data_IF_988287162452
#
_entry.id   IF_988287162452
#
_cell.length_a   1.000
_cell.length_b   1.000
_cell.length_c   1.000
_cell.angle_alpha   90.00
_cell.angle_beta   90.00
_cell.angle_gamma   90.00
#
_symmetry.space_group_name_H-M   'P 1'
#
loop_
_entity.id
_entity.type
_entity.pdbx_description
1 polymer ?
#
# COMPACT_ATOMS: atom_id res chain seq x y z
N UNK A 1 11.66 3.45 -12.53
CA UNK A 1 10.91 5.06 -12.84
C UNK A 1 11.16 5.03 -14.55
N UNK A 2 9.67 5.19 -15.33
CA UNK A 2 10.23 6.34 -16.72
C UNK A 2 10.13 7.77 -16.08
N UNK A 3 11.19 8.07 -16.64
CA UNK A 3 11.26 9.53 -16.68
C UNK A 3 10.00 10.37 -17.74
N UNK A 4 8.83 10.53 -17.66
CA UNK A 4 7.62 11.34 -18.49
C UNK A 4 8.65 12.10 -19.67
N UNK A 5 8.98 13.32 -19.40
CA UNK A 5 9.74 14.34 -19.97
C UNK A 5 11.12 14.30 -19.14
N UNK A 6 12.20 14.83 -19.59
CA UNK A 6 13.29 15.63 -19.24
C UNK A 6 13.50 16.71 -20.29
N UNK A 7 13.66 18.13 -19.68
CA UNK A 7 13.59 19.33 -20.89
C UNK A 7 14.41 20.48 -19.54
N UNK A 8 15.45 20.70 -20.76
CA UNK A 8 16.63 21.72 -20.74
C UNK A 8 16.13 22.62 -20.75
N UNK A 9 16.04 23.91 -20.11
CA UNK A 9 15.61 25.03 -20.59
C UNK A 9 16.28 26.28 -19.68
N UNK A 10 16.51 27.28 -20.41
CA UNK A 10 16.68 28.43 -19.49
C UNK A 10 15.84 28.87 -18.73
N UNK A 11 16.08 29.89 -17.25
CA UNK A 11 15.93 30.23 -16.30
C UNK A 11 14.71 31.33 -16.85
N UNK A 12 13.47 31.43 -16.98
CA UNK A 12 12.70 32.82 -17.70
C UNK A 12 12.28 33.48 -16.30
N UNK A 13 11.84 34.84 -15.90
CA UNK A 13 11.12 35.51 -15.21
C UNK A 13 11.84 35.36 -13.48
N UNK A 14 11.21 34.83 -12.57
CA UNK A 14 11.34 34.59 -11.22
C UNK A 14 12.64 33.55 -10.73
N UNK A 15 13.77 33.97 -10.07
CA UNK A 15 14.22 32.58 -9.95
C UNK A 15 13.67 31.40 -9.37
N UNK A 16 14.53 30.54 -9.50
CA UNK A 16 14.13 29.10 -8.76
C UNK A 16 14.39 28.48 -8.04
N UNK A 17 14.28 27.39 -7.48
CA UNK A 17 14.82 26.88 -5.94
C UNK A 17 15.37 25.35 -7.03
N UNK A 18 16.76 24.48 -6.81
CA UNK A 18 16.78 23.69 -6.73
C UNK A 18 16.35 22.35 -6.12
N UNK A 19 15.68 21.34 -6.44
CA UNK A 19 15.62 20.54 -5.50
C UNK A 19 16.36 19.59 -4.53
N UNK A 20 17.44 19.51 -5.33
CA UNK A 20 19.04 18.72 -5.05
C UNK A 20 19.17 19.71 -3.80
N UNK A 21 20.03 20.43 -4.06
CA UNK A 21 21.21 21.44 -3.22
C UNK A 21 20.06 22.29 -2.41
N UNK A 22 19.10 22.84 -2.96
CA UNK A 22 17.95 23.94 -2.18
C UNK A 22 18.40 25.38 -2.58
N UNK A 23 19.93 25.51 -3.68
CA UNK A 23 20.06 26.69 -3.95
C UNK A 23 19.20 27.56 -4.71
N UNK A 24 19.45 28.59 -5.02
CA UNK A 24 18.69 29.24 -6.39
C UNK A 24 19.30 29.14 -7.83
N UNK A 25 18.25 29.15 -8.45
CA UNK A 25 18.87 28.58 -10.21
C UNK A 25 18.41 30.48 -10.66
N UNK A 26 19.12 31.20 -10.82
CA UNK A 26 18.86 32.52 -11.14
C UNK A 26 18.16 32.63 -12.56
N UNK A 27 17.76 34.13 -13.05
CA UNK A 27 17.60 33.86 -14.35
C UNK A 27 18.67 34.39 -15.12
N UNK A 28 18.02 33.54 -16.26
CA UNK A 28 19.16 33.61 -17.44
C UNK A 28 19.82 32.20 -17.35
N UNK A 29 20.20 31.25 -16.17
CA UNK A 29 21.02 30.10 -15.93
C UNK A 29 20.14 28.89 -16.38
N UNK A 30 20.97 28.06 -17.15
CA UNK A 30 20.35 26.39 -17.74
C UNK A 30 19.93 25.70 -16.53
N UNK A 31 18.91 25.16 -16.84
CA UNK A 31 18.39 24.33 -15.88
C UNK A 31 17.85 22.75 -16.41
N UNK A 32 17.45 21.57 -15.58
CA UNK A 32 16.92 20.91 -15.80
C UNK A 32 15.51 20.64 -15.19
N UNK A 33 14.07 20.57 -15.96
CA UNK A 33 13.10 20.56 -15.33
C UNK A 33 13.10 18.88 -15.91
N UNK A 34 12.67 17.91 -14.95
CA UNK A 34 12.41 16.62 -14.73
C UNK A 34 10.73 16.67 -14.09
N UNK A 35 10.20 15.99 -15.58
CA UNK A 35 8.69 15.85 -15.30
C UNK A 35 8.20 13.94 -14.91
N UNK A 36 7.69 13.74 -13.45
CA UNK A 36 8.07 12.15 -13.27
C UNK A 36 6.65 12.00 -14.02
N UNK A 37 6.71 10.88 -14.52
CA UNK A 37 5.19 10.69 -15.69
C UNK A 37 4.09 10.41 -14.90
N UNK A 38 3.52 11.36 -16.04
CA UNK A 38 1.62 10.60 -16.15
C UNK A 38 1.45 8.96 -15.97
N UNK A 39 0.83 8.71 -14.66
CA UNK A 39 0.14 7.55 -14.93
C UNK A 39 -1.25 7.58 -14.81
N UNK A 40 -2.46 6.71 -14.68
CA UNK A 40 -3.89 6.30 -14.43
C UNK A 40 -4.23 7.68 -13.74
N UNK A 41 -3.43 7.48 -12.48
CA UNK A 41 -3.64 7.74 -11.30
C UNK A 41 -3.35 9.62 -11.05
N UNK A 42 -2.49 10.13 -12.00
CA UNK A 42 -2.35 11.39 -11.99
C UNK A 42 -3.36 12.35 -13.16
N UNK A 43 -3.87 11.28 -14.07
CA UNK A 43 -4.56 11.97 -15.05
C UNK A 43 -5.99 12.17 -14.17
N UNK A 44 -6.39 10.97 -13.05
CA UNK A 44 -7.45 11.19 -12.33
C UNK A 44 -7.58 12.48 -11.52
N UNK A 45 -6.66 12.52 -11.12
CA UNK A 45 -6.05 13.88 -10.02
C UNK A 45 -6.08 15.16 -11.02
N UNK A 46 -5.20 15.08 -12.28
CA UNK A 46 -5.45 16.12 -13.11
C UNK A 46 -7.05 16.32 -13.25
N UNK A 47 -7.92 15.36 -13.69
CA UNK A 47 -9.42 15.78 -13.86
C UNK A 47 -10.21 15.94 -12.56
N UNK A 48 -9.65 16.02 -11.76
CA UNK A 48 -10.15 16.00 -10.28
C UNK A 48 -9.98 17.93 -10.20
N UNK A 49 -8.63 17.93 -10.11
CA UNK A 49 -8.44 19.77 -10.14
C UNK A 49 -9.13 20.68 -11.00
N UNK A 50 -9.03 20.15 -12.27
CA UNK A 50 -9.85 20.80 -12.96
C UNK A 50 -11.05 21.12 -12.99
N UNK A 51 -12.09 20.59 -12.40
CA UNK A 51 -13.54 20.11 -12.05
C UNK A 51 -13.46 20.92 -10.72
N UNK A 52 -12.42 21.26 -10.18
CA UNK A 52 -12.09 22.42 -9.06
C UNK A 52 -11.58 23.60 -9.31
N UNK A 53 -11.60 24.12 -10.73
CA UNK A 53 -11.11 25.21 -10.66
C UNK A 53 -9.67 25.27 -10.53
N UNK A 54 -8.67 24.53 -10.04
CA UNK A 54 -7.59 24.35 -9.32
C UNK A 54 -6.32 24.29 -10.52
N UNK A 55 -6.54 24.05 -11.63
CA UNK A 55 -5.88 23.66 -12.57
C UNK A 55 -6.10 24.30 -13.82
N UNK A 56 -4.84 25.19 -13.70
CA UNK A 56 -4.58 26.49 -15.22
C UNK A 56 -3.74 26.06 -16.31
N UNK A 57 -2.28 25.21 -16.22
CA UNK A 57 -1.90 24.73 -17.42
C UNK A 57 -1.58 22.89 -16.61
N UNK A 58 -1.25 22.50 -18.30
CA UNK A 58 -1.17 21.18 -18.52
C UNK A 58 -0.46 20.13 -17.65
N UNK A 59 0.69 21.50 -17.06
CA UNK A 59 1.58 20.83 -16.18
C UNK A 59 1.01 21.19 -13.99
N UNK A 60 -0.36 21.48 -14.02
CA UNK A 60 -1.53 21.37 -13.23
C UNK A 60 -1.21 19.96 -12.39
N UNK A 61 -0.95 19.28 -11.38
CA UNK A 61 -0.90 18.20 -10.93
C UNK A 61 0.24 17.19 -11.45
N UNK A 62 0.85 17.65 -12.13
CA UNK A 62 2.26 16.97 -12.48
C UNK A 62 3.77 17.05 -11.28
N UNK A 63 3.90 16.24 -10.66
CA UNK A 63 5.22 16.20 -9.99
C UNK A 63 6.65 16.55 -10.38
N UNK A 64 6.59 18.03 -10.86
CA UNK A 64 8.16 18.10 -11.22
C UNK A 64 8.49 18.48 -10.50
N UNK A 65 10.44 18.52 -10.90
CA UNK A 65 11.37 19.00 -10.56
C UNK A 65 12.75 19.60 -10.69
N UNK A 66 12.47 20.49 -10.13
CA UNK A 66 13.90 21.57 -11.04
C UNK A 66 15.07 21.06 -10.16
N UNK A 67 15.93 21.51 -11.32
CA UNK A 67 17.13 20.75 -11.11
C UNK A 67 18.83 21.56 -11.70
N UNK A 68 19.90 22.02 -11.12
CA UNK A 68 20.65 22.65 -11.26
C UNK A 68 20.96 21.27 -12.56
N UNK A 69 21.51 22.09 -13.90
CA UNK A 69 22.07 20.89 -14.88
C UNK A 69 23.38 20.85 -14.18
N UNK A 70 24.39 21.26 -13.80
CA UNK A 70 25.46 20.88 -13.37
C UNK A 70 25.56 19.80 -12.17
N UNK A 71 25.61 18.64 -12.23
CA UNK A 71 25.95 17.37 -11.04
C UNK A 71 24.50 17.62 -10.13
N UNK A 72 23.61 18.32 -10.06
CA UNK A 72 22.51 17.81 -9.14
C UNK A 72 21.11 16.88 -10.01
N UNK A 73 21.20 17.21 -11.86
CA UNK A 73 20.34 16.13 -12.58
C UNK A 73 21.07 14.45 -12.53
N UNK A 74 22.83 14.50 -12.32
CA UNK A 74 23.32 13.75 -12.07
C UNK A 74 22.80 12.42 -10.72
N UNK A 75 23.27 13.53 -9.66
CA UNK A 75 23.18 13.11 -8.66
C UNK A 75 21.09 12.56 -8.55
N UNK A 76 20.39 13.63 -8.52
CA UNK A 76 18.95 13.05 -8.86
C UNK A 76 18.94 11.67 -9.52
N UNK A 77 19.19 11.69 -10.65
CA UNK A 77 18.69 9.99 -11.37
C UNK A 77 19.34 9.41 -10.59
N UNK A 78 20.27 9.25 -10.08
CA UNK A 78 21.30 8.27 -8.94
C UNK A 78 20.30 8.04 -7.62
N UNK A 79 20.23 8.69 -7.05
CA UNK A 79 19.53 8.59 -5.76
C UNK A 79 18.02 8.17 -5.94
N UNK A 80 17.36 8.35 -7.05
CA UNK A 80 15.75 8.18 -7.64
C UNK A 80 16.11 6.67 -7.99
N UNK A 81 17.20 6.43 -8.00
CA UNK A 81 17.07 4.90 -8.86
C UNK A 81 17.34 4.34 -7.91
N UNK A 82 18.50 4.26 -7.39
CA UNK A 82 18.73 3.61 -5.68
C UNK A 82 17.39 3.38 -4.88
N UNK A 83 16.88 4.67 -4.38
CA UNK A 83 15.50 4.99 -3.66
C UNK A 83 14.41 3.33 -4.02
N UNK A 84 14.39 3.92 -5.76
CA UNK A 84 13.55 2.62 -6.04
C UNK A 84 13.84 1.58 -6.42
N UNK A 85 15.14 1.11 -6.39
CA UNK A 85 15.15 -0.31 -6.45
C UNK A 85 15.35 -0.85 -5.10
N UNK A 86 15.72 -0.25 -3.93
CA UNK A 86 15.60 -0.40 -2.82
C UNK A 86 14.19 -0.64 -2.20
N UNK A 87 13.25 0.32 -2.56
CA UNK A 87 12.29 0.35 -2.60
C UNK A 87 11.09 -0.55 -3.16
N UNK A 88 11.87 -1.08 -4.46
CA UNK A 88 11.13 -2.30 -5.12
C UNK A 88 12.01 -3.60 -4.46
N UNK A 89 13.30 -3.46 -3.89
CA UNK A 89 13.63 -5.33 -3.50
C UNK A 89 12.81 -5.26 -1.82
N UNK A 90 12.61 -3.89 -1.20
CA UNK A 90 11.32 -4.21 0.10
C UNK A 90 10.11 -4.34 -0.46
N UNK A 91 9.49 -4.40 -1.42
CA UNK A 91 7.97 -3.99 -2.07
C UNK A 91 8.21 -5.87 -2.81
N UNK A 92 9.17 -5.94 -3.98
CA UNK A 92 9.34 -7.13 -4.49
C UNK A 92 9.46 -8.32 -3.80
N UNK A 93 8.10 -9.08 -3.46
CA UNK A 93 8.09 -10.17 -2.63
C UNK A 93 6.44 -11.15 -2.50
N UNK A 94 6.56 -12.06 -2.83
CA UNK A 94 5.46 -12.79 -2.41
C UNK A 94 5.42 -12.63 -0.63
N UNK A 95 4.55 -12.12 0.13
CA UNK A 95 4.47 -11.69 1.44
C UNK A 95 5.27 -12.71 2.05
N UNK A 96 5.97 -12.45 3.44
CA UNK A 96 7.32 -13.58 3.95
C UNK A 96 6.11 -15.08 4.24
N UNK A 97 6.70 -16.14 3.98
CA UNK A 97 5.85 -17.47 3.95
C UNK A 97 4.79 -18.03 3.15
N UNK A 98 4.92 -16.81 1.95
CA UNK A 98 3.69 -17.19 0.71
C UNK A 98 4.09 -18.37 0.07
N UNK A 99 5.21 -18.23 -0.12
CA UNK A 99 5.55 -19.48 -0.81
C UNK A 99 6.00 -21.03 0.14
N UNK A 100 5.33 -20.67 0.89
CA UNK A 100 5.63 -22.15 2.12
C UNK A 100 4.49 -22.85 1.99
N UNK A 101 3.89 -23.44 0.73
CA UNK A 101 2.65 -24.47 0.98
C UNK A 101 3.42 -25.43 0.57
N UNK A 102 3.21 -26.62 0.81
CA UNK A 102 4.09 -28.36 0.55
C UNK A 102 3.25 -28.15 -0.84
N UNK A 103 3.37 -29.30 -1.60
CA UNK A 103 3.38 -29.90 -2.49
C UNK A 103 2.23 -30.58 -2.07
N UNK A 104 1.45 -30.39 -2.84
CA UNK A 104 -0.14 -30.89 -2.30
C UNK A 104 -0.66 -30.97 -3.14
N UNK A 105 -1.52 -32.28 -3.61
CA UNK A 105 -2.43 -32.72 -4.58
C UNK A 105 -3.12 -32.04 -4.61
N UNK A 106 -4.12 -32.39 -6.12
CA UNK A 106 -5.26 -31.33 -6.41
C UNK A 106 -6.77 -31.55 -5.58
N UNK A 107 -6.71 -32.60 -5.22
CA UNK A 107 -7.39 -32.88 -3.22
C UNK A 107 -7.64 -32.10 -2.76
N UNK A 108 -6.12 -31.90 -2.11
CA UNK A 108 -5.58 -31.40 -1.23
C UNK A 108 -6.03 -29.85 -0.94
N UNK A 109 -5.81 -29.43 -2.28
CA UNK A 109 -5.82 -28.19 -2.91
C UNK A 109 -7.00 -27.68 -2.42
N UNK A 110 -8.10 -28.03 -3.30
CA UNK A 110 -9.74 -28.50 -2.86
C UNK A 110 -10.08 -28.60 -1.35
N UNK A 111 -9.56 -28.99 -1.03
CA UNK A 111 -10.25 -29.18 0.38
C UNK A 111 -9.28 -27.95 1.35
N UNK A 112 -8.07 -27.42 1.27
CA UNK A 112 -7.67 -26.14 2.10
C UNK A 112 -8.62 -24.92 1.08
N UNK A 113 -8.60 -25.32 0.29
CA UNK A 113 -9.01 -23.99 -0.70
C UNK A 113 -10.97 -24.13 -0.14
N UNK A 114 -11.61 -24.84 0.62
CA UNK A 114 -12.52 -25.06 0.91
C UNK A 114 -12.87 -24.32 2.54
N UNK A 115 -11.96 -24.75 3.03
CA UNK A 115 -10.93 -24.62 4.25
C UNK A 115 -10.71 -22.53 4.69
N UNK A 116 -10.25 -22.26 3.37
CA UNK A 116 -9.72 -21.35 3.58
C UNK A 116 -11.38 -20.38 3.06
N UNK A 117 -11.91 -20.74 2.36
CA UNK A 117 -13.32 -19.82 2.25
C UNK A 117 -14.56 -20.23 3.31
N UNK A 118 -14.45 -21.31 4.00
CA UNK A 118 -15.46 -21.18 5.52
C UNK A 118 -14.52 -20.61 6.61
N UNK A 119 -13.50 -20.27 6.27
CA UNK A 119 -12.53 -19.12 7.30
C UNK A 119 -12.95 -17.37 7.62
N UNK A 120 -12.95 -17.42 5.58
CA UNK A 120 -13.19 -16.25 5.37
C UNK A 120 -14.98 -15.91 5.73
N UNK A 121 -15.65 -17.07 5.57
CA UNK A 121 -17.08 -16.74 5.87
C UNK A 121 -17.29 -16.30 7.41
N UNK A 122 -16.65 -17.42 7.82
CA UNK A 122 -16.80 -17.33 9.94
C UNK A 122 -16.22 -15.73 10.26
N UNK A 123 -15.27 -15.12 9.40
CA UNK A 123 -14.50 -13.52 9.98
C UNK A 123 -15.47 -12.75 9.42
N UNK A 124 -16.40 -12.90 8.67
CA UNK A 124 -17.52 -12.01 8.29
C UNK A 124 -19.01 -11.70 9.25
N UNK A 125 -18.71 -12.86 10.05
CA UNK A 125 -19.93 -13.61 10.66
C UNK A 125 -19.58 -12.32 12.49
N UNK A 126 -18.46 -12.90 12.50
CA UNK A 126 -17.81 -12.20 13.98
C UNK A 126 -17.80 -10.99 13.49
N UNK A 127 -17.35 -10.01 12.11
CA UNK A 127 -17.68 -8.88 12.23
C UNK A 127 -18.94 -8.28 12.52
N UNK A 128 -19.82 -9.03 11.80
CA UNK A 128 -21.28 -8.14 11.70
C UNK A 128 -21.97 -8.77 13.26
N UNK A 129 -21.35 -9.87 13.72
CA UNK A 129 -22.28 -10.23 15.27
C UNK A 129 -22.23 -9.48 16.65
N UNK A 130 -22.80 -9.27 17.28
CA UNK A 130 -23.09 -8.30 18.44
C UNK A 130 -23.36 -8.89 20.13
N UNK A 131 -24.11 -10.05 19.80
CA UNK A 131 -23.98 -11.18 20.83
C UNK A 131 -22.88 -11.64 20.94
N UNK A 132 -22.28 -11.40 22.51
CA UNK A 132 -21.04 -11.97 23.18
C UNK A 132 -21.11 -14.12 23.40
N UNK A 133 -22.39 -14.39 23.65
CA UNK A 133 -22.21 -15.43 23.60
C UNK A 133 -22.57 -16.19 22.35
N UNK A 134 -22.57 -15.71 21.43
CA UNK A 134 -22.88 -16.03 19.91
C UNK A 134 -21.29 -15.93 19.30
N UNK A 135 -20.53 -14.77 19.67
CA UNK A 135 -19.14 -14.11 19.71
C UNK A 135 -18.21 -15.31 19.79
N UNK A 136 -18.64 -15.71 21.38
CA UNK A 136 -17.31 -17.20 21.45
C UNK A 136 -17.82 -18.05 20.54
N UNK A 137 -18.88 -18.91 20.52
CA UNK A 137 -18.71 -20.07 19.48
C UNK A 137 -17.87 -19.53 17.97
N UNK A 138 -18.59 -18.28 17.60
CA UNK A 138 -17.48 -18.18 16.01
C UNK A 138 -16.53 -18.00 16.35
N UNK A 139 -15.66 -17.37 17.14
CA UNK A 139 -14.66 -17.27 17.62
C UNK A 139 -13.79 -19.12 18.15
N UNK A 140 -14.28 -20.02 18.97
CA UNK A 140 -14.33 -21.47 18.89
C UNK A 140 -13.83 -22.12 18.04
N UNK A 141 -14.78 -22.08 16.58
CA UNK A 141 -15.65 -22.10 15.27
C UNK A 141 -13.83 -21.90 14.75
N UNK A 142 -13.92 -20.31 14.58
CA UNK A 142 -12.36 -20.27 13.85
C UNK A 142 -10.96 -20.94 14.26
N UNK A 143 -10.95 -20.71 15.76
CA UNK A 143 -9.58 -21.91 15.81
C UNK A 143 -10.07 -23.23 15.82
N UNK A 144 -10.90 -23.73 15.90
CA UNK A 144 -10.69 -24.93 14.86
C UNK A 144 -10.45 -25.15 13.52
N UNK A 145 -11.18 -24.28 12.44
CA UNK A 145 -10.57 -24.03 11.54
C UNK A 145 -9.20 -23.61 11.08
N UNK A 146 -8.89 -23.16 11.77
CA UNK A 146 -7.32 -22.58 11.88
C UNK A 146 -6.64 -23.83 12.24
N UNK A 147 -6.59 -24.88 13.25
CA UNK A 147 -6.28 -25.64 13.05
C UNK A 147 -6.34 -27.12 12.13
N UNK A 148 -7.49 -26.84 11.20
CA UNK A 148 -7.38 -28.15 9.97
C UNK A 148 -6.52 -26.98 9.42
N UNK A 149 -6.16 -26.20 9.29
CA UNK A 149 -4.67 -25.56 7.82
C UNK A 149 -4.02 -26.20 8.41
N UNK A 150 -3.11 -26.73 7.73
CA UNK A 150 -1.74 -27.66 7.34
C UNK A 150 -0.36 -26.19 7.49
N UNK A 151 -0.78 -25.38 6.96
CA UNK A 151 -0.34 -23.57 7.11
C UNK A 151 -1.51 -22.68 7.27
N UNK A 152 -0.93 -21.89 7.99
CA UNK A 152 -2.41 -20.56 8.29
C UNK A 152 -2.51 -19.74 7.24
N UNK A 153 -3.15 -18.67 6.73
CA UNK A 153 -3.59 -17.86 6.33
C UNK A 153 -2.85 -16.66 6.59
N UNK A 154 -1.87 -15.95 5.63
CA UNK A 154 -0.70 -15.25 6.07
C UNK A 154 -1.80 -14.02 6.08
N UNK A 155 -1.59 -13.06 7.50
CA UNK A 155 -2.87 -12.04 7.30
C UNK A 155 -2.21 -11.04 5.95
N UNK A 156 -0.81 -10.65 6.07
CA UNK A 156 -0.70 -9.85 4.81
C UNK A 156 -1.37 -10.03 3.20
N UNK A 157 -1.42 -11.31 3.41
CA UNK A 157 -2.27 -12.18 2.22
C UNK A 157 -3.61 -11.69 1.74
N UNK A 158 -4.59 -11.34 3.10
CA UNK A 158 -5.68 -11.46 3.53
C UNK A 158 -6.03 -9.79 3.13
N UNK A 159 -5.55 -8.52 2.78
CA UNK A 159 -5.68 -7.92 2.55
C UNK A 159 -6.99 -7.31 3.10
N UNK A 160 -7.18 -6.97 4.21
CA UNK A 160 -8.30 -7.17 4.98
C UNK A 160 -7.47 -4.58 5.31
N UNK A 161 -8.76 -4.03 5.34
CA UNK A 161 -8.35 -2.63 5.78
C UNK A 161 -8.34 -2.97 6.64
N UNK A 162 -7.46 -1.38 7.26
CA UNK A 162 -7.01 -1.31 8.64
C UNK A 162 -7.77 -1.15 9.63
N UNK A 163 -9.26 -0.60 9.22
CA UNK A 163 -10.62 -0.36 10.13
C UNK A 163 -11.25 -1.95 10.82
N UNK A 164 -11.37 -2.49 9.09
CA UNK A 164 -11.61 -4.08 9.79
C UNK A 164 -10.63 -5.13 10.55
N UNK A 165 -9.32 -4.78 10.80
CA UNK A 165 -8.84 -4.99 11.88
C UNK A 165 -8.76 -4.94 13.03
N UNK A 166 -8.91 -3.60 13.21
CA UNK A 166 -9.01 -2.75 14.09
C UNK A 166 -10.59 -3.51 14.99
N UNK A 167 -11.71 -3.59 13.89
CA UNK A 167 -12.88 -4.18 14.50
C UNK A 167 -12.91 -5.45 15.21
N UNK A 168 -12.33 -6.72 14.21
CA UNK A 168 -12.26 -8.01 14.66
C UNK A 168 -11.12 -7.96 15.91
N UNK A 169 -10.08 -7.58 16.19
CA UNK A 169 -9.05 -7.48 17.32
C UNK A 169 -10.06 -7.09 18.77
N UNK A 170 -11.15 -6.19 18.28
CA UNK A 170 -11.71 -5.61 19.80
C UNK A 170 -13.03 -6.87 19.76
N UNK A 171 -13.64 -7.40 18.72
CA UNK A 171 -14.75 -8.54 19.19
C UNK A 171 -13.52 -9.75 19.11
N UNK A 172 -12.36 -10.02 19.21
CA UNK A 172 -11.52 -11.23 19.88
C UNK A 172 -11.54 -11.03 21.34
N UNK A 173 -10.83 -9.82 21.43
CA UNK A 173 -10.96 -9.35 23.13
C UNK A 173 -12.28 -9.48 23.89
N UNK A 174 -13.26 -8.92 23.92
CA UNK A 174 -14.81 -9.69 24.06
C UNK A 174 -14.97 -10.91 24.52
N UNK A 175 -14.96 -11.57 23.41
CA UNK A 175 -15.29 -13.03 23.48
C UNK A 175 -13.97 -13.94 24.09
N UNK A 176 -12.89 -12.90 24.65
CA UNK A 176 -11.57 -13.78 25.25
C UNK A 176 -12.59 -13.08 26.87
N UNK A 177 -12.73 -12.11 27.01
CA UNK A 177 -13.47 -11.47 28.13
C UNK A 177 -14.56 -12.17 29.25
N UNK A 178 -15.31 -12.46 27.39
CA UNK A 178 -16.82 -13.18 27.92
C UNK A 178 -16.57 -15.09 28.45
N UNK A 179 -15.33 -15.51 28.00
CA UNK A 179 -14.48 -16.58 28.62
C UNK A 179 -14.03 -16.83 29.80
N UNK A 180 -13.23 -15.74 30.08
CA UNK A 180 -12.39 -15.62 31.55
C UNK A 180 -13.72 -15.34 32.21
N UNK A 181 -14.65 -14.61 32.20
CA UNK A 181 -15.65 -13.72 32.76
C UNK A 181 -16.79 -15.32 33.26
N UNK A 182 -17.02 -16.08 32.31
CA UNK A 182 -17.11 -17.60 32.42
C UNK A 182 -16.79 -18.54 33.74
N UNK A 183 -15.42 -18.60 33.72
CA UNK A 183 -14.37 -19.22 34.81
C UNK A 183 -14.54 -18.82 36.15
N UNK A 184 -14.93 -17.93 36.63
CA UNK A 184 -14.92 -17.17 37.56
C UNK A 184 -16.13 -16.97 38.09
N UNK A 185 -17.28 -17.24 37.92
CA UNK A 185 -18.76 -17.54 37.99
C UNK A 185 -19.41 -18.98 38.21
#
# INVERSE_FOLDING_TARGET
MRIGILDVNIKNRKPGQCWVCKQRIETGELHAIVILRYGKGQEAVLKLRVAQGQAWTKKSGLKYRRLHLKGCLATWLVAVHHYRTEARRERKGRPKGSGQLPQMSDEDKLVRYRLVRRRAATLRLIMGEEDDQRLVILVERLKQLNNQLPVNVIEDMAHRSHTNRRLLNTKFRRAKEAIDGRLLS
#
